data_IF_706146643593
#
_entry.id   IF_706146643593
#
_cell.length_a   1.000
_cell.length_b   1.000
_cell.length_c   1.000
_cell.angle_alpha   90.00
_cell.angle_beta   90.00
_cell.angle_gamma   90.00
#
_symmetry.space_group_name_H-M   'P 1'
#
loop_
_entity.id
_entity.type
_entity.pdbx_description
1 polymer ?
#
# COMPACT_ATOMS: atom_id res chain seq x y z
N UNK A 1 -7.73 -28.85 7.97
CA UNK A 1 -7.05 -27.47 8.41
C UNK A 1 -7.57 -26.45 7.66
N UNK A 2 -8.16 -25.67 8.03
CA UNK A 2 -8.40 -24.26 7.42
C UNK A 2 -8.66 -22.84 8.14
N UNK A 3 -8.52 -22.04 7.57
CA UNK A 3 -8.29 -20.40 8.09
C UNK A 3 -9.57 -20.14 7.04
N UNK A 4 -10.45 -19.28 8.28
CA UNK A 4 -11.91 -18.34 7.28
C UNK A 4 -11.24 -17.03 8.01
N UNK A 5 -11.45 -16.62 7.07
CA UNK A 5 -10.76 -14.75 7.55
C UNK A 5 -11.62 -13.76 6.67
N UNK A 6 -12.60 -12.92 7.18
CA UNK A 6 -13.62 -12.15 6.66
C UNK A 6 -12.72 -10.87 6.64
N UNK A 7 -13.11 -9.91 5.69
CA UNK A 7 -12.75 -8.65 5.68
C UNK A 7 -13.55 -7.63 5.52
N UNK A 8 -13.32 -6.07 5.94
CA UNK A 8 -13.98 -4.63 5.47
C UNK A 8 -12.82 -4.54 4.11
N UNK A 9 -13.41 -3.27 3.38
CA UNK A 9 -13.07 -3.22 2.02
C UNK A 9 -11.47 -3.05 1.72
N UNK A 10 -10.62 -2.38 3.12
CA UNK A 10 -9.54 -1.63 2.89
C UNK A 10 -8.31 -2.75 4.05
N UNK A 11 -9.12 -4.05 4.06
CA UNK A 11 -8.08 -5.43 4.85
C UNK A 11 -7.88 -5.40 6.41
N UNK A 12 -8.94 -4.17 6.92
CA UNK A 12 -8.91 -5.04 8.40
C UNK A 12 -10.13 -6.31 8.29
N UNK A 13 -9.28 -6.79 9.44
CA UNK A 13 -10.34 -8.21 9.72
C UNK A 13 -11.10 -7.99 10.77
N UNK A 14 -12.54 -8.47 10.09
CA UNK A 14 -13.97 -8.62 10.54
C UNK A 14 -14.65 -9.53 11.32
N UNK A 15 -13.97 -10.77 11.04
CA UNK A 15 -14.30 -12.09 11.34
C UNK A 15 -13.08 -13.19 10.88
N UNK A 16 -12.76 -13.55 11.97
CA UNK A 16 -11.06 -14.69 12.02
C UNK A 16 -11.58 -16.34 12.63
N UNK A 17 -12.31 -16.99 12.05
CA UNK A 17 -12.11 -18.43 12.46
C UNK A 17 -10.91 -19.38 12.33
N UNK A 18 -9.83 -19.67 12.94
CA UNK A 18 -8.41 -20.26 13.07
C UNK A 18 -8.61 -22.13 13.64
N UNK A 19 -8.46 -22.64 13.29
CA UNK A 19 -7.86 -23.83 13.83
C UNK A 19 -6.44 -24.56 14.49
N UNK A 20 -6.49 -24.62 15.38
CA UNK A 20 -4.46 -24.23 15.94
C UNK A 20 -3.92 -25.24 15.40
N UNK A 21 -4.00 -26.12 14.69
CA UNK A 21 -3.10 -26.89 13.71
C UNK A 21 -2.37 -25.88 12.74
N UNK A 22 -3.11 -24.86 12.12
CA UNK A 22 -2.49 -23.80 10.60
C UNK A 22 -3.21 -22.76 11.19
N UNK A 23 -2.22 -21.63 10.76
CA UNK A 23 -2.54 -20.08 10.96
C UNK A 23 -1.48 -19.70 9.80
N UNK A 24 -1.68 -18.72 8.46
CA UNK A 24 -0.97 -17.51 8.19
C UNK A 24 -1.04 -16.52 8.34
N UNK A 25 -0.46 -15.88 8.33
CA UNK A 25 -0.10 -14.42 8.71
C UNK A 25 -0.49 -13.80 7.04
N UNK A 26 -0.42 -14.56 5.97
CA UNK A 26 -0.90 -13.59 4.77
C UNK A 26 -2.47 -13.94 4.74
N UNK A 27 -2.72 -12.63 4.64
CA UNK A 27 -4.04 -12.64 5.03
C UNK A 27 -4.20 -11.69 3.36
N UNK A 28 -5.08 -10.05 3.75
CA UNK A 28 -5.37 -9.61 2.43
C UNK A 28 -4.89 -9.09 1.52
N UNK A 29 -5.01 -9.67 0.52
CA UNK A 29 -4.40 -9.77 -1.10
C UNK A 29 -3.19 -10.12 -1.14
N UNK A 30 -2.93 -11.52 0.02
CA UNK A 30 -1.99 -12.12 -0.03
C UNK A 30 -0.89 -11.33 0.64
N UNK A 31 -0.76 -10.69 1.50
CA UNK A 31 0.41 -10.20 1.76
C UNK A 31 0.27 -10.07 3.13
N UNK A 32 1.00 -10.48 3.98
CA UNK A 32 1.79 -10.35 5.22
C UNK A 32 0.77 -9.04 6.27
N UNK A 33 0.54 -9.29 7.04
CA UNK A 33 -0.38 -8.73 7.86
C UNK A 33 0.48 -9.02 9.37
N UNK A 34 1.53 -7.85 9.66
CA UNK A 34 2.17 -7.92 11.01
C UNK A 34 1.44 -7.50 12.21
N UNK A 35 1.58 -8.66 13.26
CA UNK A 35 0.82 -8.90 14.26
C UNK A 35 1.45 -7.50 15.51
N UNK A 36 2.70 -6.87 15.41
CA UNK A 36 2.70 -6.46 16.51
C UNK A 36 2.29 -4.77 16.06
N UNK A 37 2.39 -4.35 14.67
CA UNK A 37 2.00 -3.05 14.03
C UNK A 37 0.21 -2.56 13.81
N UNK A 38 -0.04 -3.86 13.32
CA UNK A 38 -1.20 -4.27 12.44
C UNK A 38 -1.40 -3.57 11.37
N UNK A 39 -0.53 -3.91 10.72
CA UNK A 39 -0.01 -3.28 9.18
C UNK A 39 0.06 -4.09 7.79
N UNK A 40 -0.04 -4.40 6.82
CA UNK A 40 0.20 -4.61 6.01
C UNK A 40 1.41 -4.76 5.02
N UNK A 41 2.22 -5.26 5.11
CA UNK A 41 3.39 -4.96 4.47
C UNK A 41 3.55 -5.52 2.35
N UNK A 42 3.86 -4.62 1.97
CA UNK A 42 3.38 -4.55 0.65
C UNK A 42 4.85 -4.38 -0.56
N UNK A 43 5.86 -4.63 0.56
CA UNK A 43 7.47 -4.31 0.08
C UNK A 43 7.93 -2.82 0.09
N UNK A 44 7.54 -2.11 -0.62
CA UNK A 44 7.56 -0.62 -0.96
C UNK A 44 7.12 0.15 0.51
N UNK A 45 5.96 -0.32 0.90
CA UNK A 45 5.11 0.45 1.39
C UNK A 45 4.42 -0.47 2.81
N UNK A 46 4.12 0.35 3.95
CA UNK A 46 3.10 -0.40 4.91
C UNK A 46 1.46 0.31 4.66
N UNK A 47 0.33 -0.77 4.42
CA UNK A 47 -0.90 -0.41 4.39
C UNK A 47 -1.71 -0.06 5.95
N UNK A 48 -1.84 0.57 6.36
CA UNK A 48 -3.45 0.91 8.00
C UNK A 48 -4.54 -0.04 7.02
N UNK A 49 -5.22 -0.67 7.30
CA UNK A 49 -6.20 -1.09 7.36
C UNK A 49 -7.27 -1.02 7.52
N UNK A 50 -7.24 -0.12 8.86
CA UNK A 50 -7.93 0.95 9.32
C UNK A 50 -8.64 1.94 9.07
N UNK A 51 -7.06 2.56 8.78
CA UNK A 51 -7.25 3.69 8.26
C UNK A 51 -7.20 4.22 6.30
N UNK A 52 -7.51 2.95 6.36
CA UNK A 52 -6.89 2.67 4.27
C UNK A 52 -6.45 3.37 4.11
N UNK A 53 -5.07 3.66 4.16
CA UNK A 53 -3.80 4.81 4.21
C UNK A 53 -2.06 4.21 3.99
N UNK A 54 -1.93 4.48 2.62
CA UNK A 54 -0.63 4.06 3.25
C UNK A 54 0.18 4.75 3.89
N UNK A 55 1.44 4.40 4.62
CA UNK A 55 2.16 5.11 6.01
C UNK A 55 3.24 5.86 5.13
N UNK A 56 3.48 6.21 3.85
CA UNK A 56 4.38 7.06 2.90
C UNK A 56 3.88 7.22 1.59
N UNK A 57 4.36 8.04 0.86
CA UNK A 57 4.30 8.85 -0.19
C UNK A 57 5.01 7.31 -1.30
N UNK A 58 4.06 7.57 -2.43
CA UNK A 58 5.15 6.23 -3.20
C UNK A 58 6.43 6.65 -3.80
N UNK A 59 7.16 5.64 -3.58
CA UNK A 59 8.84 5.96 -3.97
C UNK A 59 8.94 6.28 -5.07
N UNK A 60 8.18 6.01 -6.24
CA UNK A 60 8.06 6.64 -7.94
C UNK A 60 7.86 7.99 -7.80
N UNK A 61 7.33 8.52 -6.71
CA UNK A 61 6.85 9.74 -6.93
C UNK A 61 8.17 10.92 -7.47
N UNK A 62 9.02 10.95 -6.65
CA UNK A 62 10.53 11.89 -6.85
C UNK A 62 10.47 11.66 -8.43
N UNK A 63 10.65 10.52 -9.09
CA UNK A 63 11.33 10.71 -10.12
C UNK A 63 9.94 10.91 -11.47
N UNK A 64 8.72 10.94 -11.06
CA UNK A 64 7.62 11.39 -11.74
C UNK A 64 7.71 12.84 -11.54
N UNK A 65 7.93 13.39 -10.41
CA UNK A 65 7.67 14.84 -10.32
C UNK A 65 9.04 15.36 -11.16
N UNK A 66 10.40 14.42 -11.10
CA UNK A 66 11.83 15.36 -11.84
C UNK A 66 11.05 15.48 -13.42
N UNK A 67 10.47 14.12 -13.80
CA UNK A 67 9.93 14.12 -15.83
C UNK A 67 8.73 15.59 -15.33
N UNK A 68 7.92 15.90 -14.69
CA UNK A 68 6.94 17.04 -14.70
C UNK A 68 8.04 17.86 -14.44
N UNK A 69 8.58 18.24 -13.89
CA UNK A 69 9.72 19.65 -13.78
C UNK A 69 10.30 19.88 -15.22
N UNK A 70 10.92 18.70 -15.72
CA UNK A 70 11.50 18.81 -16.60
C UNK A 70 10.71 18.91 -18.25
N UNK A 71 9.26 18.78 -17.92
CA UNK A 71 8.87 18.85 -18.90
C UNK A 71 8.15 20.25 -19.26
N UNK A 72 7.98 20.80 -17.81
CA UNK A 72 7.71 22.47 -17.51
C UNK A 72 8.37 22.57 -17.57
N UNK A 73 9.56 23.25 -17.46
CA UNK A 73 10.85 23.80 -18.03
C UNK A 73 11.21 23.67 -19.94
N UNK A 74 10.31 22.90 -20.54
CA UNK A 74 10.88 22.83 -21.64
C UNK A 74 9.44 23.49 -22.08
N UNK A 75 8.22 23.30 -21.42
CA UNK A 75 7.09 24.05 -22.27
C UNK A 75 7.01 26.05 -21.66
N UNK A 76 7.79 26.01 -20.58
CA UNK A 76 8.11 27.46 -20.17
C UNK A 76 9.11 28.17 -21.15
N UNK A 77 10.12 27.24 -21.49
CA UNK A 77 11.14 27.85 -22.23
C UNK A 77 11.01 28.09 -23.84
N UNK A 78 9.69 27.27 -24.42
CA UNK A 78 9.14 26.81 -25.52
C UNK A 78 8.10 28.58 -25.57
N UNK A 79 7.85 28.80 -24.24
CA UNK A 79 6.81 29.93 -24.14
C UNK A 79 7.65 31.18 -24.73
N UNK A 80 8.48 31.06 -23.41
CA UNK A 80 9.24 32.37 -23.32
C UNK A 80 10.12 32.97 -24.68
N UNK A 81 10.58 32.06 -25.50
CA UNK A 81 11.03 32.49 -26.77
C UNK A 81 10.32 32.64 -27.92
N UNK A 82 8.85 33.16 -27.48
CA UNK A 82 8.37 34.11 -28.64
C UNK A 82 8.19 36.04 -28.16
#
# INVERSE_FOLDING_TARGET
MAQHVEYIPYGEVFVEERNHSFSTNFLFNAKELDNETGLYYYGARYLDPTGAMWLSVDPMWENNMEFLMEFLEVVRKMILLK
#
